data_IF_473475709650
#
_entry.id   IF_473475709650
#
_cell.length_a   1.000
_cell.length_b   1.000
_cell.length_c   1.000
_cell.angle_alpha   90.00
_cell.angle_beta   90.00
_cell.angle_gamma   90.00
#
_symmetry.space_group_name_H-M   'P 1'
#
loop_
_entity.id
_entity.type
_entity.pdbx_description
1 polymer ?
#
# COMPACT_ATOMS: atom_id res chain seq x y z
N UNK A 1 -4.11 -9.24 29.21
CA UNK A 1 -3.94 -8.64 27.96
C UNK A 1 -5.81 -8.12 28.04
N UNK A 2 -6.65 -9.51 27.62
CA UNK A 2 -7.86 -8.68 27.24
C UNK A 2 -8.62 -7.47 28.23
N UNK A 3 -8.17 -7.64 29.68
CA UNK A 3 -8.52 -6.29 30.46
C UNK A 3 -8.34 -5.54 30.04
N UNK A 4 -7.88 -4.79 29.30
CA UNK A 4 -6.81 -3.86 28.49
C UNK A 4 -7.93 -3.26 27.01
N UNK A 5 -8.50 -4.12 27.08
CA UNK A 5 -9.13 -3.76 25.57
C UNK A 5 -10.77 -3.40 25.64
N UNK A 6 -11.04 -2.45 24.78
CA UNK A 6 -12.60 -2.09 24.85
C UNK A 6 -12.89 -2.53 23.68
N UNK A 7 -13.61 -3.08 23.00
CA UNK A 7 -13.64 -2.49 21.44
C UNK A 7 -15.41 -1.62 21.07
N UNK A 8 -15.03 -0.93 20.59
CA UNK A 8 -16.37 0.45 20.58
C UNK A 8 -16.60 0.48 18.59
N UNK A 9 -17.68 0.32 18.84
CA UNK A 9 -18.53 0.19 17.55
C UNK A 9 -18.27 1.98 17.22
N UNK A 10 -17.99 1.95 15.93
CA UNK A 10 -17.80 3.16 14.93
C UNK A 10 -17.27 3.19 13.66
N UNK A 11 -17.56 4.58 12.45
CA UNK A 11 -17.28 4.73 11.70
C UNK A 11 -16.54 5.95 11.36
N UNK A 12 -14.94 5.66 10.74
CA UNK A 12 -14.29 7.23 10.70
C UNK A 12 -15.09 7.97 9.64
N UNK A 13 -15.66 7.55 8.97
CA UNK A 13 -16.31 8.61 7.54
C UNK A 13 -17.35 9.12 8.05
N UNK A 14 -18.49 8.86 9.16
CA UNK A 14 -19.38 9.53 10.09
C UNK A 14 -19.00 10.43 11.27
N UNK A 15 -19.68 11.65 11.37
CA UNK A 15 -19.71 12.41 12.20
C UNK A 15 -19.21 11.95 13.86
N UNK A 16 -18.29 12.69 14.80
CA UNK A 16 -18.24 11.78 15.69
C UNK A 16 -17.67 10.66 15.88
N UNK A 17 -17.52 10.22 14.60
CA UNK A 17 -16.99 8.80 14.27
C UNK A 17 -17.78 7.63 14.83
N UNK A 18 -19.01 8.03 14.14
CA UNK A 18 -20.25 7.30 14.36
C UNK A 18 -20.42 6.89 15.93
N UNK A 19 -19.88 7.66 16.64
CA UNK A 19 -20.38 6.84 18.17
C UNK A 19 -21.45 7.52 18.59
N UNK A 20 -22.09 6.57 19.73
CA UNK A 20 -23.64 7.00 19.49
C UNK A 20 -23.17 7.31 21.12
N UNK A 21 -24.58 8.52 21.75
CA UNK A 21 -24.74 8.80 22.99
C UNK A 21 -23.46 9.39 23.76
N UNK A 22 -23.58 9.55 24.94
CA UNK A 22 -22.48 9.94 25.93
C UNK A 22 -21.36 8.96 25.33
N UNK A 23 -20.79 8.38 24.63
CA UNK A 23 -19.67 7.38 24.50
C UNK A 23 -18.76 8.39 24.14
N UNK A 24 -18.58 9.21 22.83
CA UNK A 24 -17.79 10.11 22.26
C UNK A 24 -16.77 10.51 23.51
N UNK A 25 -17.75 11.55 24.70
CA UNK A 25 -17.27 12.06 25.68
C UNK A 25 -16.80 11.74 26.85
N UNK A 26 -17.15 10.79 26.85
CA UNK A 26 -16.21 9.50 27.90
C UNK A 26 -15.22 9.50 27.39
N UNK A 27 -14.77 8.87 26.10
CA UNK A 27 -13.33 8.16 25.61
C UNK A 27 -12.95 9.78 24.85
N UNK A 28 -13.65 11.12 24.82
CA UNK A 28 -12.66 12.10 24.57
C UNK A 28 -12.06 12.49 25.67
N UNK A 29 -12.57 12.33 27.44
CA UNK A 29 -11.85 12.86 28.61
C UNK A 29 -11.00 11.89 28.93
N UNK A 30 -10.83 10.72 28.36
CA UNK A 30 -9.63 9.90 29.13
C UNK A 30 -8.49 9.43 27.96
N UNK A 31 -8.84 9.65 26.68
CA UNK A 31 -7.62 9.30 26.14
C UNK A 31 -6.49 10.25 25.60
N UNK A 32 -4.99 9.86 25.88
CA UNK A 32 -3.59 10.23 26.17
C UNK A 32 -2.96 10.27 24.16
N UNK A 33 -3.54 9.33 24.07
CA UNK A 33 -3.13 8.98 22.23
C UNK A 33 -3.73 8.26 21.36
N UNK A 34 -4.08 9.13 20.25
CA UNK A 34 -5.01 8.21 18.96
C UNK A 34 -4.22 7.90 17.92
N UNK A 35 -3.96 6.91 17.79
CA UNK A 35 -3.23 6.18 16.08
C UNK A 35 -4.52 5.92 14.73
N UNK A 36 -4.64 6.54 14.49
CA UNK A 36 -5.12 6.86 13.42
C UNK A 36 -4.75 5.82 12.03
N UNK A 37 -5.05 4.72 12.16
CA UNK A 37 -4.82 3.60 11.17
C UNK A 37 -6.15 3.28 10.65
N UNK A 38 -7.20 3.56 10.48
CA UNK A 38 -8.49 3.43 9.02
C UNK A 38 -8.06 3.96 7.88
N UNK A 39 -8.31 3.26 7.31
CA UNK A 39 -8.40 3.30 5.94
C UNK A 39 -8.66 2.65 5.31
N UNK A 40 -9.55 2.91 3.61
CA UNK A 40 -9.32 2.31 2.64
C UNK A 40 -8.44 1.88 1.94
N UNK A 41 -7.48 1.11 1.86
CA UNK A 41 -6.39 0.25 1.08
C UNK A 41 -6.18 0.25 -0.23
N UNK A 42 -7.26 0.08 -1.17
CA UNK A 42 -7.59 -0.33 -2.22
C UNK A 42 -6.99 0.92 -3.17
N UNK A 43 -6.55 0.56 -3.75
CA UNK A 43 -5.38 1.39 -5.05
C UNK A 43 -6.33 2.11 -6.21
N UNK A 44 -7.35 1.52 -6.67
CA UNK A 44 -8.66 2.07 -7.52
C UNK A 44 -9.74 2.03 -6.92
N UNK A 45 -10.21 2.38 -5.82
CA UNK A 45 -11.55 2.59 -5.12
C UNK A 45 -12.44 3.22 -5.91
N UNK A 46 -14.00 3.43 -5.89
CA UNK A 46 -14.78 4.21 -5.91
C UNK A 46 -13.97 6.36 -5.36
N UNK A 47 -14.14 7.01 -6.14
CA UNK A 47 -13.70 8.16 -5.66
C UNK A 47 -14.60 8.88 -4.11
N UNK A 48 -15.66 8.68 -4.66
CA UNK A 48 -16.61 8.68 -3.04
C UNK A 48 -16.18 8.46 -2.10
N UNK A 49 -16.15 6.91 -2.11
CA UNK A 49 -15.73 5.77 -0.75
C UNK A 49 -13.84 6.36 -0.32
N UNK A 50 -13.18 6.64 -1.43
CA UNK A 50 -11.40 6.69 -1.18
C UNK A 50 -11.96 8.21 -0.66
N UNK A 51 -12.61 9.07 -1.00
CA UNK A 51 -12.29 10.32 0.15
C UNK A 51 -13.26 10.40 1.36
N UNK A 52 -14.05 9.61 1.06
CA UNK A 52 -14.69 9.39 2.49
C UNK A 52 -14.03 8.89 3.77
N UNK A 53 -12.95 8.21 3.45
CA UNK A 53 -12.52 7.65 4.37
C UNK A 53 -11.04 7.97 4.29
N UNK A 54 -10.27 8.07 3.66
CA UNK A 54 -9.10 8.62 3.67
C UNK A 54 -8.26 9.97 3.40
N UNK A 55 -9.50 10.39 3.05
CA UNK A 55 -9.42 12.53 3.03
C UNK A 55 -10.20 12.85 4.52
N UNK A 56 -11.62 12.70 4.22
CA UNK A 56 -12.65 13.12 5.54
C UNK A 56 -12.36 12.45 6.88
N UNK A 57 -12.20 11.22 6.24
CA UNK A 57 -11.96 10.47 7.70
C UNK A 57 -11.05 11.16 8.63
N UNK A 58 -9.60 11.16 8.46
CA UNK A 58 -8.28 11.86 9.21
C UNK A 58 -9.08 13.49 9.60
N UNK A 59 -9.90 14.18 8.99
CA UNK A 59 -10.54 15.45 9.40
C UNK A 59 -11.77 15.16 10.77
N UNK A 60 -12.52 14.17 10.54
CA UNK A 60 -13.04 13.75 11.91
C UNK A 60 -12.41 12.88 12.71
N UNK A 61 -11.41 11.84 12.87
CA UNK A 61 -10.80 11.80 13.94
C UNK A 61 -10.17 12.75 14.51
N UNK A 62 -9.54 13.60 13.67
CA UNK A 62 -8.69 15.22 13.92
C UNK A 62 -9.69 16.13 14.77
N UNK A 63 -10.79 16.04 14.35
CA UNK A 63 -11.86 16.94 15.12
C UNK A 63 -12.28 16.53 16.29
N UNK A 64 -12.23 15.06 16.42
CA UNK A 64 -12.53 14.20 17.92
C UNK A 64 -11.56 14.75 18.73
N UNK A 65 -10.14 14.34 17.74
CA UNK A 65 -8.80 14.41 18.74
C UNK A 65 -8.87 16.34 19.62
N UNK A 66 -8.95 17.01 18.74
CA UNK A 66 -9.43 18.87 19.20
C UNK A 66 -10.50 18.81 20.38
N UNK A 67 -11.23 17.35 20.56
CA UNK A 67 -12.24 17.39 22.31
C UNK A 67 -11.60 16.40 23.05
N UNK A 68 -10.50 15.69 22.70
CA UNK A 68 -9.90 15.15 23.92
C UNK A 68 -8.89 16.18 24.69
N UNK A 69 -9.30 16.06 26.06
CA UNK A 69 -8.52 17.13 27.01
C UNK A 69 -6.98 16.30 27.35
N UNK A 70 -7.03 15.35 27.27
CA UNK A 70 -5.47 14.38 27.74
C UNK A 70 -5.04 14.11 26.88
N UNK A 71 -5.45 14.67 25.44
CA UNK A 71 -4.76 14.21 24.19
C UNK A 71 -2.97 14.71 24.50
N UNK A 72 -2.05 13.57 24.18
CA UNK A 72 -0.45 14.05 23.90
C UNK A 72 0.00 13.70 22.43
N UNK A 73 -0.55 13.11 21.75
CA UNK A 73 -0.03 12.56 20.43
C UNK A 73 -1.01 12.14 20.07
N UNK A 74 -1.35 12.74 18.47
CA UNK A 74 -2.34 11.97 17.16
C UNK A 74 -1.21 11.21 16.08
N UNK A 75 -1.30 10.45 16.08
CA UNK A 75 -0.69 9.62 15.20
C UNK A 75 -1.69 8.91 13.87
N UNK A 76 -1.18 9.70 12.85
CA UNK A 76 -1.40 9.04 11.53
C UNK A 76 -0.84 7.93 11.09
N UNK A 77 -1.24 6.71 10.48
CA UNK A 77 -1.26 6.17 9.63
C UNK A 77 -0.61 6.42 8.11
N UNK A 78 0.38 6.66 7.51
CA UNK A 78 0.33 6.67 5.53
C UNK A 78 1.15 6.10 5.15
N UNK A 79 1.03 6.60 4.05
CA UNK A 79 2.50 5.55 3.10
C UNK A 79 3.10 6.27 2.55
N UNK A 80 4.61 5.80 2.84
CA UNK A 80 5.89 6.51 1.92
C UNK A 80 5.75 7.05 0.16
N UNK A 81 4.33 6.01 -0.13
CA UNK A 81 3.90 6.45 -1.73
C UNK A 81 3.42 7.90 -1.82
N UNK A 82 2.81 8.67 -0.71
CA UNK A 82 1.99 9.67 -1.08
C UNK A 82 3.35 10.40 -1.32
N UNK A 83 4.62 10.96 -1.71
CA UNK A 83 5.32 11.31 -2.00
C UNK A 83 4.96 11.18 -4.06
N UNK A 84 3.65 10.20 -4.52
CA UNK A 84 3.83 9.70 -5.81
C UNK A 84 4.67 10.16 -6.95
N UNK A 85 4.50 10.90 -8.04
CA UNK A 85 5.56 10.47 -9.23
C UNK A 85 6.90 11.18 -8.47
N UNK A 86 7.43 11.11 -7.39
CA UNK A 86 8.36 12.24 -7.16
C UNK A 86 9.83 11.30 -7.59
N UNK A 87 11.00 11.80 -8.21
CA UNK A 87 12.03 10.92 -8.27
C UNK A 87 13.32 11.05 -7.59
N UNK A 88 14.41 9.78 -7.60
CA UNK A 88 15.47 10.74 -6.63
C UNK A 88 15.31 10.12 -5.32
N UNK A 89 15.95 11.17 -4.40
CA UNK A 89 15.89 10.90 -2.79
C UNK A 89 15.00 11.91 -2.12
N UNK A 90 14.05 10.81 -1.54
CA UNK A 90 12.53 12.14 -1.11
C UNK A 90 12.16 12.52 0.29
N UNK A 91 12.82 13.45 0.66
CA UNK A 91 12.90 14.15 2.05
C UNK A 91 11.35 13.88 2.66
N UNK A 92 11.80 13.21 4.31
CA UNK A 92 10.43 13.58 5.39
C UNK A 92 9.31 14.85 5.25
N UNK A 93 8.90 15.16 4.55
CA UNK A 93 8.65 16.15 4.06
C UNK A 93 7.10 16.23 4.45
N UNK A 94 5.94 17.28 5.42
CA UNK A 94 4.64 17.25 5.47
C UNK A 94 4.42 18.10 4.05
N UNK A 95 2.86 17.63 3.95
CA UNK A 95 2.32 17.95 2.89
C UNK A 95 1.47 19.01 3.58
N UNK A 96 1.45 20.43 2.32
CA UNK A 96 0.26 21.44 2.69
C UNK A 96 -0.96 21.20 2.13
N UNK A 97 -1.68 22.53 2.32
CA UNK A 97 -3.06 22.80 1.45
C UNK A 97 -2.20 23.32 0.59
N UNK A 98 -2.63 22.74 -1.00
CA UNK A 98 -2.18 23.05 -2.59
C UNK A 98 -1.24 22.15 -2.99
N UNK A 99 -0.29 22.03 -2.09
CA UNK A 99 0.44 21.09 -2.62
C UNK A 99 0.37 19.99 -3.82
N UNK A 100 1.56 19.79 -4.98
CA UNK A 100 1.09 18.59 -5.90
C UNK A 100 2.37 18.49 -6.54
N UNK A 101 2.05 17.46 -6.88
CA UNK A 101 3.64 16.44 -7.53
C UNK A 101 3.70 17.09 -8.75
N UNK A 102 2.69 17.04 -9.95
CA UNK A 102 2.46 17.78 -10.90
C UNK A 102 3.29 19.11 -10.91
N UNK A 103 3.05 19.77 -10.11
CA UNK A 103 3.62 21.34 -10.17
C UNK A 103 5.36 21.28 -9.83
N UNK A 104 5.73 20.35 -8.84
CA UNK A 104 7.03 19.87 -8.28
C UNK A 104 7.66 19.36 -9.96
N UNK A 105 7.27 18.53 -10.76
CA UNK A 105 7.66 18.08 -12.06
C UNK A 105 8.04 19.01 -12.97
N UNK A 106 6.82 19.75 -12.96
CA UNK A 106 6.80 20.79 -14.07
C UNK A 106 7.47 22.34 -13.69
N UNK A 107 8.08 22.42 -12.90
CA UNK A 107 8.95 23.50 -12.36
C UNK A 107 9.17 24.07 -13.49
N UNK A 108 9.76 23.81 -15.04
CA UNK A 108 10.30 24.52 -16.10
C UNK A 108 9.55 25.08 -16.89
N UNK A 109 8.24 24.58 -17.17
CA UNK A 109 6.96 24.93 -17.88
C UNK A 109 5.85 25.96 -17.26
N UNK A 110 6.40 26.95 -18.72
CA UNK A 110 5.76 28.26 -18.11
C UNK A 110 3.87 28.11 -17.64
N UNK A 111 3.09 26.46 -18.24
CA UNK A 111 2.02 26.42 -17.55
C UNK A 111 1.94 26.44 -16.36
N UNK A 112 1.03 27.52 -15.67
CA UNK A 112 0.59 27.26 -14.10
C UNK A 112 -0.55 26.03 -14.06
N UNK A 113 0.40 24.82 -13.53
CA UNK A 113 -0.40 23.41 -12.86
C UNK A 113 -1.42 24.10 -11.85
N UNK A 114 -2.61 23.56 -11.98
CA UNK A 114 -3.67 23.92 -11.01
C UNK A 114 -2.88 23.32 -9.16
N UNK A 115 -2.98 24.18 -8.52
CA UNK A 115 -3.23 24.24 -6.73
C UNK A 115 -4.33 23.10 -6.97
N UNK A 116 -4.10 21.73 -5.70
CA UNK A 116 -5.32 20.98 -5.22
C UNK A 116 -5.85 21.74 -4.41
N UNK A 117 -7.04 21.86 -4.47
CA UNK A 117 -7.98 22.59 -3.53
C UNK A 117 -9.05 21.11 -3.15
N UNK A 118 -8.64 20.87 -2.05
CA UNK A 118 -9.26 19.69 -1.23
C UNK A 118 -10.76 19.83 -1.00
N UNK A 119 -11.16 20.73 -0.57
CA UNK A 119 -12.60 21.00 -0.68
C UNK A 119 -13.19 20.95 -1.88
N UNK A 120 -12.76 21.33 -2.82
CA UNK A 120 -13.45 21.35 -4.00
C UNK A 120 -13.17 19.73 -4.49
N UNK A 121 -12.47 18.93 -4.19
CA UNK A 121 -11.74 17.51 -5.04
C UNK A 121 -13.37 16.69 -4.02
N UNK A 122 -13.23 17.16 -2.76
CA UNK A 122 -14.23 16.55 -1.58
C UNK A 122 -15.88 16.58 -1.79
N UNK A 123 -16.19 18.19 -3.14
CA UNK A 123 -17.15 18.40 -3.43
C UNK A 123 -17.79 17.92 -4.56
N UNK A 124 -16.79 17.78 -5.36
CA UNK A 124 -16.46 16.90 -6.78
C UNK A 124 -17.30 15.51 -6.98
N UNK A 125 -16.34 15.10 -5.66
CA UNK A 125 -16.82 13.26 -5.36
C UNK A 125 -17.80 13.08 -4.98
N UNK A 126 -18.46 14.14 -4.40
CA UNK A 126 -20.00 13.75 -3.43
C UNK A 126 -20.99 14.34 -5.10
N UNK A 127 -20.93 15.59 -5.80
CA UNK A 127 -21.48 15.96 -7.03
C UNK A 127 -21.52 14.85 -7.45
N UNK A 128 -20.40 13.83 -8.08
CA UNK A 128 -20.33 12.93 -8.95
C UNK A 128 -21.05 11.14 -8.39
N UNK A 129 -21.01 11.17 -7.08
CA UNK A 129 -21.67 10.48 -6.51
C UNK A 129 -23.32 10.32 -6.60
N UNK A 130 -23.67 11.69 -6.35
CA UNK A 130 -25.02 12.08 -6.40
C UNK A 130 -25.60 11.98 -8.13
N UNK A 131 -24.87 12.49 -9.30
CA UNK A 131 -25.41 12.22 -10.66
C UNK A 131 -25.11 10.88 -11.26
N UNK A 132 -24.51 10.10 -10.23
CA UNK A 132 -24.56 8.90 -11.14
C UNK A 132 -25.31 7.59 -9.89
N UNK A 133 -26.32 8.40 -8.87
CA UNK A 133 -26.92 7.49 -8.16
C UNK A 133 -28.20 6.15 -8.71
N UNK A 134 -28.14 6.61 -9.82
CA UNK A 134 -28.67 5.28 -10.52
C UNK A 134 -28.14 4.87 -12.35
N UNK A 135 -27.25 5.10 -12.37
CA UNK A 135 -26.17 4.83 -13.23
C UNK A 135 -25.30 3.47 -13.40
N UNK A 136 -26.12 2.53 -14.39
CA UNK A 136 -25.51 1.44 -13.94
C UNK A 136 -24.02 0.79 -13.58
N UNK A 137 -23.23 1.57 -14.52
CA UNK A 137 -21.63 2.02 -14.77
C UNK A 137 -21.14 2.97 -13.33
N UNK A 138 -22.24 3.08 -12.62
CA UNK A 138 -21.56 3.98 -11.50
C UNK A 138 -20.02 3.97 -10.66
N UNK A 139 -20.06 2.37 -10.47
CA UNK A 139 -18.66 2.19 -9.98
C UNK A 139 -17.30 2.13 -10.63
N UNK A 140 -17.77 1.97 -12.11
CA UNK A 140 -16.60 1.70 -13.39
C UNK A 140 -16.16 3.63 -13.13
N UNK A 141 -17.07 4.41 -13.78
CA UNK A 141 -16.70 5.61 -13.49
C UNK A 141 -16.65 6.39 -12.55
N UNK A 142 -16.83 5.89 -11.51
CA UNK A 142 -16.07 6.69 -10.15
C UNK A 142 -15.17 6.69 -9.79
N UNK A 143 -14.35 4.79 -10.40
CA UNK A 143 -13.41 4.23 -9.97
C UNK A 143 -12.10 4.88 -11.46
N UNK A 144 -13.00 5.39 -12.58
CA UNK A 144 -11.98 5.95 -13.75
C UNK A 144 -12.00 7.62 -12.94
N UNK A 145 -12.51 8.28 -12.70
CA UNK A 145 -12.75 9.61 -12.08
C UNK A 145 -11.70 9.72 -11.21
N UNK A 146 -11.37 8.61 -10.24
CA UNK A 146 -10.21 8.98 -8.78
C UNK A 146 -9.14 8.59 -9.82
N UNK A 147 -8.97 7.84 -10.46
CA UNK A 147 -7.76 7.51 -11.48
C UNK A 147 -7.55 9.15 -12.09
N UNK A 148 -8.13 9.49 -12.97
CA UNK A 148 -7.94 10.66 -13.74
C UNK A 148 -7.70 12.21 -12.79
N UNK A 149 -8.75 12.31 -11.37
CA UNK A 149 -7.67 13.33 -10.37
C UNK A 149 -6.12 12.92 -9.87
N UNK A 150 -6.09 11.90 -9.30
CA UNK A 150 -4.96 11.38 -8.74
C UNK A 150 -4.06 11.62 -9.81
N UNK A 151 -3.69 11.18 -11.23
CA UNK A 151 -2.83 11.44 -12.14
C UNK A 151 -2.98 13.28 -12.60
N UNK A 152 -4.20 13.84 -12.82
CA UNK A 152 -3.90 15.65 -12.93
C UNK A 152 -2.81 16.18 -11.85
N UNK A 153 -3.17 15.72 -10.56
CA UNK A 153 -2.16 16.09 -9.36
C UNK A 153 -0.81 15.47 -9.63
N UNK A 154 -0.02 14.56 -10.16
CA UNK A 154 1.20 14.02 -10.36
C UNK A 154 0.87 12.71 -9.04
N UNK A 155 -0.12 12.10 -8.84
CA UNK A 155 -0.19 10.89 -7.99
C UNK A 155 -0.66 9.70 -8.88
N UNK A 156 -0.24 8.30 -9.04
CA UNK A 156 0.14 7.26 -10.10
C UNK A 156 -2.00 6.68 -9.83
N UNK A 157 -1.88 6.18 -8.36
CA UNK A 157 -3.37 5.65 -7.89
C UNK A 157 -3.98 7.04 -6.85
N UNK A 158 -5.33 6.63 -6.88
CA UNK A 158 -6.41 6.93 -5.87
C UNK A 158 -6.45 6.82 -4.62
N UNK A 159 -5.73 5.90 -4.54
CA UNK A 159 -5.26 5.65 -2.75
C UNK A 159 -4.52 6.54 -2.08
N UNK A 160 -3.35 6.76 -3.11
CA UNK A 160 -2.00 7.25 -2.68
C UNK A 160 -2.81 8.94 -2.61
N UNK A 161 -3.07 9.23 -4.02
CA UNK A 161 -3.63 10.46 -3.49
C UNK A 161 -4.50 11.20 -2.54
N UNK A 162 -5.64 10.45 -2.09
CA UNK A 162 -6.38 10.38 -0.79
C UNK A 162 -5.82 10.54 0.25
N UNK A 163 -4.75 9.59 0.60
CA UNK A 163 -3.99 9.44 1.62
C UNK A 163 -3.21 11.08 1.71
N UNK A 164 -2.89 11.35 0.51
CA UNK A 164 -1.79 12.65 0.14
C UNK A 164 -2.89 13.71 0.99
N UNK A 165 -4.03 14.17 0.39
CA UNK A 165 -5.18 15.01 0.78
C UNK A 165 -5.64 14.46 2.13
N UNK A 166 -5.71 13.50 3.14
CA UNK A 166 -5.61 13.21 4.07
C UNK A 166 -4.38 13.78 5.15
N UNK A 167 -3.51 13.80 4.87
CA UNK A 167 -2.21 14.59 5.65
C UNK A 167 -2.62 16.25 5.48
N UNK A 168 -2.50 16.42 4.58
CA UNK A 168 -3.17 18.08 4.14
C UNK A 168 -4.36 18.57 5.19
N UNK A 169 -5.19 17.58 5.52
CA UNK A 169 -6.56 17.84 6.06
C UNK A 169 -5.96 18.02 7.43
N UNK A 170 -5.29 16.74 8.09
CA UNK A 170 -4.70 17.24 9.59
C UNK A 170 -3.76 18.02 9.61
N UNK A 171 -2.93 18.09 8.78
CA UNK A 171 -1.97 18.89 9.11
C UNK A 171 -2.61 20.55 9.35
N UNK A 172 -3.32 20.76 8.71
CA UNK A 172 -4.82 22.06 8.44
C UNK A 172 -5.51 22.36 10.02
N UNK A 173 -5.94 21.07 10.30
CA UNK A 173 -7.15 21.00 11.54
C UNK A 173 -6.23 20.80 12.52
N UNK A 174 -4.79 20.39 12.90
CA UNK A 174 -3.91 20.33 14.09
C UNK A 174 -4.27 21.72 15.35
N UNK A 175 -4.83 22.32 14.78
CA UNK A 175 -4.10 22.93 15.95
C UNK A 175 -2.25 23.17 16.39
N UNK A 176 -3.03 22.67 17.64
CA UNK A 176 -1.91 22.85 18.90
C UNK A 176 -1.69 21.25 19.23
N UNK A 177 -2.16 20.25 18.67
CA UNK A 177 -1.86 18.66 19.02
C UNK A 177 -0.98 18.15 18.22
N UNK A 178 0.16 17.77 18.87
CA UNK A 178 1.04 17.30 18.59
C UNK A 178 0.60 16.10 17.55
N UNK A 179 1.16 15.94 16.00
CA UNK A 179 1.01 15.70 14.69
C UNK A 179 2.20 14.53 14.30
N UNK A 180 2.19 13.06 14.58
CA UNK A 180 3.18 12.21 13.80
C UNK A 180 2.65 11.71 12.90
N UNK A 181 3.29 11.72 11.70
CA UNK A 181 2.64 10.80 10.48
C UNK A 181 3.75 9.95 10.24
N UNK A 182 3.01 8.60 10.17
CA UNK A 182 3.75 7.33 9.78
C UNK A 182 3.97 6.87 8.61
N UNK A 183 5.14 7.17 7.47
CA UNK A 183 5.01 6.92 6.10
C UNK A 183 5.72 5.63 5.61
N UNK A 184 4.84 4.43 6.21
CA UNK A 184 5.77 2.94 5.63
C UNK A 184 5.79 2.86 4.14
N UNK A 185 6.43 2.50 3.61
CA UNK A 185 6.56 1.75 2.16
C UNK A 185 5.44 0.19 2.62
N UNK A 186 5.87 -0.52 1.05
CA UNK A 186 5.38 -1.81 1.01
C UNK A 186 6.25 -2.89 2.13
N UNK A 187 4.54 -2.71 3.05
CA UNK A 187 4.49 -3.75 4.14
C UNK A 187 4.50 -5.24 3.84
N UNK A 188 5.48 -5.97 4.48
CA UNK A 188 5.37 -7.04 4.16
C UNK A 188 5.15 -8.13 5.82
N UNK A 189 5.37 -8.94 5.42
CA UNK A 189 5.56 -9.93 6.83
C UNK A 189 6.46 -9.35 8.22
N UNK A 190 6.09 -10.10 9.43
CA UNK A 190 6.62 -9.73 10.62
C UNK A 190 8.26 -10.57 10.31
N UNK A 191 9.33 -9.57 10.85
CA UNK A 191 11.02 -10.36 10.64
C UNK A 191 11.01 -11.10 11.53
N UNK A 192 10.30 -10.76 12.81
CA UNK A 192 10.98 -11.22 14.27
C UNK A 192 9.73 -11.47 14.79
N UNK A 193 8.50 -10.32 15.26
CA UNK A 193 7.62 -10.30 16.53
C UNK A 193 6.23 -9.85 15.60
N UNK A 194 5.50 -10.47 16.03
CA UNK A 194 5.33 -11.59 17.55
C UNK A 194 5.95 -13.05 17.28
N UNK A 195 6.19 -13.32 15.71
CA UNK A 195 6.64 -14.31 15.47
C UNK A 195 7.46 -14.39 14.23
N UNK A 196 8.39 -14.94 13.55
CA UNK A 196 8.74 -14.57 12.01
C UNK A 196 7.85 -14.71 11.00
N UNK A 197 7.79 -13.88 9.66
CA UNK A 197 6.48 -14.86 8.79
C UNK A 197 5.25 -14.27 9.32
N UNK A 198 5.03 -13.25 9.94
CA UNK A 198 3.00 -13.48 10.40
C UNK A 198 3.11 -12.66 9.32
N UNK A 199 1.63 -12.96 8.36
CA UNK A 199 1.33 -12.27 7.90
C UNK A 199 -0.19 -12.04 7.67
N UNK A 200 -1.23 -11.42 7.70
CA UNK A 200 -2.87 -11.60 7.30
C UNK A 200 -3.19 -11.03 6.11
N UNK A 201 -3.95 -11.86 4.94
CA UNK A 201 -4.35 -11.98 3.78
C UNK A 201 -3.19 -11.36 2.41
N UNK A 202 -3.42 -10.98 1.59
CA UNK A 202 -2.83 -10.70 0.50
C UNK A 202 -2.11 -9.22 0.69
N UNK A 203 -0.89 -8.84 0.46
CA UNK A 203 -0.26 -7.59 -0.32
C UNK A 203 -0.45 -7.83 -1.77
N UNK A 204 0.33 -6.34 -2.04
CA UNK A 204 0.86 -6.49 -3.53
C UNK A 204 1.49 -7.07 -4.17
N UNK A 205 2.86 -6.90 -3.59
CA UNK A 205 4.00 -7.91 -3.60
C UNK A 205 3.52 -9.74 -3.34
N UNK A 206 2.66 -9.81 -2.16
CA UNK A 206 2.46 -11.13 -2.23
C UNK A 206 1.66 -12.29 -3.35
N UNK A 207 0.54 -11.22 -4.24
CA UNK A 207 -0.42 -11.95 -5.11
C UNK A 207 1.36 -12.13 -6.37
N UNK A 208 2.06 -11.20 -6.48
CA UNK A 208 2.97 -11.45 -7.33
C UNK A 208 3.79 -12.54 -7.55
N UNK A 209 4.54 -13.10 -5.75
CA UNK A 209 5.46 -14.22 -5.38
C UNK A 209 4.27 -15.23 -5.71
N UNK A 210 2.56 -15.31 -5.28
CA UNK A 210 2.16 -16.30 -5.31
C UNK A 210 1.73 -16.60 -6.92
N UNK A 211 1.74 -15.80 -7.06
CA UNK A 211 1.29 -16.33 -9.22
C UNK A 211 2.68 -16.86 -9.72
N UNK A 212 3.96 -16.14 -9.39
CA UNK A 212 5.34 -16.85 -9.48
C UNK A 212 5.02 -18.45 -9.49
N UNK A 213 4.95 -18.42 -8.03
CA UNK A 213 5.26 -19.72 -7.68
C UNK A 213 4.38 -20.79 -7.82
N UNK A 214 3.06 -20.50 -8.53
CA UNK A 214 2.32 -21.39 -9.25
C UNK A 214 2.88 -21.82 -10.90
N UNK A 215 3.52 -20.70 -11.75
CA UNK A 215 3.58 -20.90 -12.52
C UNK A 215 3.06 -20.30 -13.54
N UNK A 216 1.88 -19.15 -12.96
CA UNK A 216 1.30 -18.23 -13.72
C UNK A 216 1.80 -17.02 -13.67
N UNK A 217 2.74 -16.41 -13.48
CA UNK A 217 3.64 -15.48 -13.59
C UNK A 217 5.03 -15.27 -14.14
N UNK A 218 5.09 -15.94 -15.80
CA UNK A 218 6.48 -15.93 -16.10
C UNK A 218 7.22 -14.39 -16.78
N UNK A 219 6.51 -13.74 -16.93
CA UNK A 219 6.97 -12.13 -17.28
C UNK A 219 6.08 -11.09 -16.64
N UNK A 220 6.95 -10.13 -16.48
CA UNK A 220 6.20 -8.80 -16.25
C UNK A 220 7.01 -7.66 -16.24
N UNK A 221 6.18 -6.84 -15.99
CA UNK A 221 6.49 -5.73 -16.25
C UNK A 221 7.48 -4.87 -15.00
N UNK A 222 8.55 -4.39 -14.83
CA UNK A 222 9.59 -3.77 -13.94
C UNK A 222 11.08 -3.41 -14.40
N UNK A 223 11.52 -2.47 -13.77
CA UNK A 223 13.12 -2.01 -13.93
C UNK A 223 13.97 -3.44 -13.62
N UNK A 224 15.15 -4.41 -14.02
CA UNK A 224 15.41 -4.87 -13.05
C UNK A 224 16.01 -4.40 -12.14
N UNK A 225 16.88 -3.31 -12.44
CA UNK A 225 17.68 -2.70 -11.33
C UNK A 225 17.16 -1.42 -10.94
N UNK A 226 15.63 -1.67 -10.45
CA UNK A 226 14.73 -0.17 -10.05
C UNK A 226 14.92 -1.14 -8.35
N UNK A 227 14.35 -0.31 -7.53
CA UNK A 227 14.63 -0.96 -5.79
C UNK A 227 12.99 -0.79 -5.55
N UNK A 228 12.73 -2.48 -5.01
CA UNK A 228 11.32 -2.43 -4.55
C UNK A 228 11.48 -2.24 -3.01
N UNK A 229 10.93 -1.36 -2.51
CA UNK A 229 10.87 -0.66 -1.05
C UNK A 229 9.74 -1.63 -0.42
N UNK A 230 10.06 -2.46 0.35
CA UNK A 230 9.61 -3.40 1.32
C UNK A 230 9.69 -2.96 2.79
N UNK A 231 9.18 -3.43 3.39
CA UNK A 231 9.52 -3.09 5.13
C UNK A 231 8.75 -4.08 5.82
N UNK A 232 9.32 -4.62 6.92
CA UNK A 232 8.44 -6.10 7.93
C UNK A 232 7.78 -5.29 8.50
N UNK A 233 6.51 -5.47 9.25
CA UNK A 233 5.37 -4.89 9.61
C UNK A 233 5.82 -4.82 11.30
N UNK A 234 6.86 -5.77 11.67
CA UNK A 234 7.18 -5.22 13.09
C UNK A 234 7.96 -4.17 13.49
N UNK A 235 8.51 -3.96 12.24
CA UNK A 235 9.71 -2.81 12.56
C UNK A 235 8.93 -1.50 12.12
N UNK A 236 7.58 -1.56 11.44
CA UNK A 236 6.73 -0.48 11.04
C UNK A 236 6.30 -0.13 12.79
N UNK A 237 5.44 -0.98 13.11
CA UNK A 237 5.15 -0.82 14.79
C UNK A 237 6.15 -0.69 15.44
N UNK A 238 7.17 -0.78 15.45
CA UNK A 238 8.73 -0.54 16.61
C UNK A 238 8.43 1.34 16.24
N UNK A 239 8.93 1.24 15.11
CA UNK A 239 9.17 2.97 14.85
C UNK A 239 8.24 3.30 15.02
N UNK A 240 6.87 3.16 15.28
CA UNK A 240 5.38 4.09 15.46
C UNK A 240 5.80 4.04 17.05
N UNK A 241 5.96 3.06 17.67
CA UNK A 241 5.90 3.06 19.24
C UNK A 241 7.01 4.31 19.84
N UNK A 242 8.31 3.93 19.16
CA UNK A 242 9.37 5.06 19.29
C UNK A 242 9.17 6.45 19.38
N UNK A 243 8.40 6.91 18.06
CA UNK A 243 7.83 7.94 17.64
C UNK A 243 6.81 8.09 19.09
N UNK A 244 5.60 7.72 18.84
CA UNK A 244 4.79 7.96 20.46
C UNK A 244 5.25 8.47 21.78
N UNK A 245 6.60 7.54 21.81
CA UNK A 245 7.31 7.68 23.05
C UNK A 245 7.63 9.47 23.25
N UNK A 246 8.81 9.71 22.31
CA UNK A 246 9.28 10.71 22.27
C UNK A 246 8.40 11.91 21.83
N UNK A 247 7.18 12.04 20.80
CA UNK A 247 6.63 13.18 20.91
C UNK A 247 5.57 13.31 22.01
N UNK A 248 4.71 11.97 22.69
CA UNK A 248 3.89 12.00 23.68
C UNK A 248 4.43 12.56 25.22
N UNK A 249 5.81 12.47 25.41
CA UNK A 249 6.36 13.51 26.75
C UNK A 249 6.65 14.91 26.60
N UNK A 250 7.01 15.65 25.54
CA UNK A 250 7.45 16.66 25.27
C UNK A 250 5.71 18.05 25.23
N UNK A 251 6.07 19.00 25.93
CA UNK A 251 4.90 19.80 26.01
C UNK A 251 5.90 20.62 25.22
N UNK A 252 4.90 20.60 23.61
CA UNK A 252 5.23 21.34 22.57
C UNK A 252 5.21 22.75 22.23
N UNK A 253 6.31 23.34 22.61
CA UNK A 253 6.28 25.10 22.00
C UNK A 253 5.60 25.32 20.55
N UNK A 254 6.36 24.90 19.89
CA UNK A 254 5.60 24.64 18.35
C UNK A 254 5.07 23.53 17.71
N UNK A 255 3.83 23.17 17.43
CA UNK A 255 2.81 21.81 16.95
C UNK A 255 3.50 22.05 15.64
N UNK A 256 4.54 21.22 15.26
CA UNK A 256 4.73 20.93 14.03
C UNK A 256 4.19 19.62 13.68
N UNK A 257 4.16 19.08 12.19
CA UNK A 257 3.60 17.52 11.88
C UNK A 257 5.38 17.18 12.09
N UNK A 258 5.58 15.93 12.54
CA UNK A 258 6.74 14.94 12.51
C UNK A 258 6.22 14.13 11.70
N UNK A 259 7.34 13.80 10.35
CA UNK A 259 7.12 12.81 9.36
C UNK A 259 8.26 11.65 9.35
N UNK A 260 7.48 10.61 9.28
CA UNK A 260 8.72 9.48 9.57
C UNK A 260 8.63 8.45 8.53
N UNK A 261 9.53 8.14 7.51
CA UNK A 261 9.28 7.40 6.36
C UNK A 261 10.27 6.45 7.25
N UNK A 262 9.27 4.87 6.86
CA UNK A 262 9.40 3.45 7.23
C UNK A 262 9.81 3.14 6.43
N UNK A 263 11.37 2.81 5.57
CA UNK A 263 11.36 2.34 4.15
C UNK A 263 13.13 1.96 4.19
N UNK A 264 13.35 1.28 2.89
CA UNK A 264 14.40 0.26 3.05
C UNK A 264 15.45 1.06 1.49
N UNK A 265 14.63 2.13 0.92
CA UNK A 265 15.31 1.96 -0.63
C UNK A 265 16.47 3.09 -0.18
N UNK A 266 16.79 3.52 0.87
CA UNK A 266 17.89 4.51 0.95
C UNK A 266 19.03 3.75 1.77
N UNK A 267 18.53 2.94 3.29
CA UNK A 267 19.33 2.29 3.71
C UNK A 267 19.62 1.00 3.55
N UNK A 268 18.98 0.53 2.63
CA UNK A 268 19.10 -0.81 2.64
C UNK A 268 18.56 -1.45 1.23
N UNK A 269 18.61 -1.33 -0.04
CA UNK A 269 18.33 -1.40 -1.30
C UNK A 269 18.14 -3.00 -1.22
N UNK A 270 16.36 -3.04 -1.69
CA UNK A 270 16.47 -4.90 -2.59
C UNK A 270 16.02 -4.36 -3.91
N UNK A 271 17.00 -4.73 -4.82
CA UNK A 271 16.98 -4.76 -5.98
C UNK A 271 16.27 -5.80 -6.94
N UNK A 272 15.21 -5.44 -7.33
CA UNK A 272 14.33 -6.36 -8.13
C UNK A 272 14.96 -7.83 -9.02
N UNK A 273 15.86 -7.52 -9.59
CA UNK A 273 16.70 -8.74 -10.16
C UNK A 273 17.16 -9.11 -9.09
N UNK A 274 17.46 -9.11 -7.74
CA UNK A 274 17.82 -9.84 -7.18
C UNK A 274 16.37 -10.53 -6.26
N UNK A 275 15.58 -9.53 -6.16
CA UNK A 275 14.35 -10.49 -5.42
C UNK A 275 13.84 -11.54 -6.45
N UNK A 276 13.72 -11.27 -7.19
CA UNK A 276 13.59 -12.48 -8.44
C UNK A 276 14.24 -13.66 -8.18
N UNK A 277 16.08 -13.52 -8.23
CA UNK A 277 16.87 -14.82 -7.78
C UNK A 277 16.60 -15.24 -6.81
N UNK A 278 16.35 -15.10 -6.05
CA UNK A 278 16.20 -15.15 -4.35
C UNK A 278 14.23 -15.90 -4.46
N UNK A 279 13.33 -14.89 -5.06
CA UNK A 279 12.00 -16.24 -5.34
C UNK A 279 12.58 -17.31 -6.07
N UNK A 280 13.11 -17.25 -7.35
CA UNK A 280 13.48 -18.48 -8.10
C UNK A 280 14.02 -19.29 -7.63
N UNK A 281 15.09 -19.10 -6.90
CA UNK A 281 16.04 -20.18 -5.51
C UNK A 281 15.15 -20.93 -4.72
N UNK A 282 14.08 -20.26 -4.22
CA UNK A 282 13.19 -20.82 -3.70
C UNK A 282 12.30 -22.03 -4.18
N UNK A 283 11.51 -21.39 -5.20
CA UNK A 283 10.67 -21.97 -5.98
C UNK A 283 11.19 -23.35 -6.60
N UNK A 284 12.29 -22.99 -7.16
CA UNK A 284 13.33 -24.31 -7.59
C UNK A 284 13.53 -25.06 -6.13
N UNK A 285 13.46 -24.90 -4.83
CA UNK A 285 14.23 -26.30 -4.23
C UNK A 285 13.26 -26.35 -3.24
N UNK A 286 11.56 -25.86 -3.04
CA UNK A 286 10.74 -25.76 -2.58
C UNK A 286 9.02 -25.70 -3.17
N UNK A 287 9.43 -26.00 -4.56
CA UNK A 287 8.02 -26.10 -5.31
C UNK A 287 6.95 -26.00 -4.59
N UNK A 288 6.02 -25.17 -5.41
CA UNK A 288 4.21 -25.43 -5.22
C UNK A 288 3.99 -26.73 -5.81
N UNK A 289 3.15 -27.69 -5.20
CA UNK A 289 2.93 -28.27 -5.77
C UNK A 289 1.41 -28.41 -6.73
N UNK A 290 1.58 -28.86 -7.60
CA UNK A 290 -0.28 -28.92 -8.68
C UNK A 290 -1.78 -29.33 -7.55
N UNK A 291 -2.51 -29.88 -8.16
CA UNK A 291 -3.26 -30.76 -7.65
C UNK A 291 -3.48 -31.93 -7.46
N UNK A 292 -2.22 -32.60 -8.49
CA UNK A 292 -2.09 -33.75 -8.82
C UNK A 292 -0.25 -34.35 -7.35
N UNK A 293 -0.55 -33.35 -7.05
CA UNK A 293 1.06 -33.65 -6.19
C UNK A 293 2.18 -33.62 -6.61
N UNK A 294 1.94 -32.72 -8.12
CA UNK A 294 3.41 -32.68 -8.94
C UNK A 294 3.87 -31.49 -8.54
N UNK A 295 5.33 -31.34 -8.43
CA UNK A 295 5.93 -30.05 -8.12
C UNK A 295 5.75 -29.26 -9.59
N UNK A 296 5.55 -27.74 -9.53
CA UNK A 296 5.42 -26.83 -10.25
C UNK A 296 6.96 -26.57 -10.53
N UNK A 297 7.59 -26.34 -11.70
CA UNK A 297 8.61 -26.18 -12.18
C UNK A 297 8.38 -24.51 -12.52
N UNK A 298 9.29 -23.14 -12.29
CA UNK A 298 9.00 -21.97 -12.85
C UNK A 298 9.94 -21.41 -13.27
N UNK A 299 10.27 -20.58 -13.91
CA UNK A 299 11.60 -20.07 -15.18
C UNK A 299 11.61 -18.58 -13.97
N UNK A 300 12.96 -18.17 -14.51
CA UNK A 300 13.32 -17.19 -14.11
C UNK A 300 12.49 -16.25 -14.69
N UNK A 301 12.12 -15.22 -13.75
CA UNK A 301 10.80 -14.35 -14.84
C UNK A 301 11.48 -13.43 -15.28
N UNK A 302 10.73 -13.21 -16.58
CA UNK A 302 11.48 -12.08 -17.89
C UNK A 302 10.62 -10.97 -17.07
N UNK A 303 11.90 -9.84 -17.37
CA UNK A 303 11.04 -8.66 -17.12
C UNK A 303 11.18 -7.34 -18.43
N UNK A 304 10.10 -6.63 -18.35
CA UNK A 304 9.84 -5.46 -19.23
C UNK A 304 10.06 -4.41 -19.16
N UNK A 305 10.87 -3.24 -19.54
CA UNK A 305 10.69 -2.40 -19.12
C UNK A 305 9.98 -1.21 -19.14
N UNK A 306 8.84 -1.61 -20.48
CA UNK A 306 7.87 -1.00 -20.85
C UNK A 306 6.73 -1.71 -21.22
N UNK A 307 5.28 -0.96 -21.18
CA UNK A 307 4.19 -1.93 -20.74
C UNK A 307 3.96 -2.37 -22.55
N UNK A 308 4.72 -1.56 -23.63
CA UNK A 308 4.53 -1.53 -24.66
C UNK A 308 5.47 -3.02 -24.94
N UNK A 309 6.63 -3.11 -24.93
CA UNK A 309 7.56 -4.19 -25.12
C UNK A 309 6.84 -5.60 -24.42
N UNK A 310 6.08 -5.21 -23.56
CA UNK A 310 5.39 -6.30 -22.62
C UNK A 310 4.20 -6.99 -23.79
N UNK A 311 3.52 -6.12 -23.60
CA UNK A 311 1.97 -6.29 -24.71
C UNK A 311 2.51 -6.81 -25.86
N UNK A 312 3.68 -6.52 -26.80
CA UNK A 312 3.82 -7.04 -27.88
C UNK A 312 4.20 -8.51 -27.65
N UNK A 313 4.78 -9.06 -26.53
CA UNK A 313 5.62 -9.92 -26.19
C UNK A 313 4.67 -10.97 -25.81
N UNK A 314 2.84 -10.45 -25.27
CA UNK A 314 2.33 -11.26 -24.95
C UNK A 314 0.62 -11.36 -26.38
N UNK A 315 1.12 -10.91 -27.30
CA UNK A 315 0.44 -11.18 -28.12
C UNK A 315 0.99 -11.86 -29.32
N UNK A 316 2.68 -11.52 -29.36
CA UNK A 316 3.30 -12.75 -29.94
C UNK A 316 3.37 -14.09 -29.55
N UNK A 317 3.60 -14.51 -28.06
CA UNK A 317 3.01 -15.52 -27.40
C UNK A 317 1.76 -15.96 -28.05
N UNK A 318 0.87 -15.58 -27.89
CA UNK A 318 -0.70 -15.31 -28.05
C UNK A 318 -0.77 -16.48 -29.60
N UNK A 319 0.32 -15.37 -30.84
CA UNK A 319 0.27 -15.83 -31.73
C UNK A 319 0.29 -17.28 -32.62
N UNK A 320 1.79 -17.17 -32.42
CA UNK A 320 2.67 -18.51 -32.13
C UNK A 320 1.67 -19.43 -31.32
N UNK A 321 1.10 -19.82 -30.30
CA UNK A 321 0.53 -21.14 -29.75
C UNK A 321 -1.09 -21.23 -30.85
N UNK A 322 -1.39 -20.04 -32.08
CA UNK A 322 -2.68 -20.14 -32.39
C UNK A 322 -2.20 -20.83 -33.60
N UNK A 323 -1.31 -20.41 -33.74
CA UNK A 323 -0.46 -21.59 -35.48
C UNK A 323 -0.56 -22.97 -35.22
N UNK A 324 -0.67 -23.55 -34.26
CA UNK A 324 -0.63 -24.73 -33.47
C UNK A 324 -1.73 -25.69 -33.37
N UNK A 325 -2.87 -25.02 -33.73
CA UNK A 325 -3.80 -25.49 -33.34
C UNK A 325 -5.09 -24.78 -33.32
N UNK A 326 -6.58 -25.53 -34.09
CA UNK A 326 -7.50 -25.13 -34.32
C UNK A 326 -8.29 -23.80 -34.29
N UNK A 327 -8.71 -23.08 -35.17
CA UNK A 327 -9.94 -22.27 -35.54
C UNK A 327 -11.21 -22.00 -34.91
N UNK A 328 -10.83 -22.12 -33.67
CA UNK A 328 -12.15 -21.93 -32.38
C UNK A 328 -12.40 -20.36 -31.89
N UNK A 329 -13.15 -20.25 -32.53
CA UNK A 329 -13.70 -18.74 -31.71
C UNK A 329 -13.86 -18.27 -30.32
N UNK A 330 -14.23 -19.49 -29.79
CA UNK A 330 -14.01 -19.42 -28.29
C UNK A 330 -13.10 -19.55 -27.55
N UNK A 331 -12.10 -20.23 -27.91
CA UNK A 331 -10.45 -20.50 -27.90
C UNK A 331 -9.87 -18.92 -28.04
N UNK A 332 -10.02 -18.34 -29.00
CA UNK A 332 -9.55 -16.88 -29.34
C UNK A 332 -9.98 -16.03 -28.47
N UNK A 333 -11.20 -16.26 -27.89
CA UNK A 333 -11.96 -15.25 -27.02
C UNK A 333 -11.13 -15.19 -25.50
N UNK A 334 -10.78 -16.66 -25.46
CA UNK A 334 -10.17 -16.89 -24.21
C UNK A 334 -9.20 -16.35 -23.84
N UNK A 335 -8.49 -16.50 -24.67
CA UNK A 335 -6.90 -16.41 -25.22
C UNK A 335 -6.40 -14.60 -25.03
N UNK A 336 -7.26 -13.81 -25.39
CA UNK A 336 -7.53 -12.23 -25.58
C UNK A 336 -8.19 -11.90 -24.20
N UNK A 337 -8.49 -12.26 -23.50
CA UNK A 337 -9.36 -11.96 -21.66
C UNK A 337 -8.36 -12.83 -21.43
N UNK A 338 -7.48 -14.08 -21.53
CA UNK A 338 -6.29 -13.60 -20.80
C UNK A 338 -5.17 -13.00 -20.65
N UNK A 339 -4.82 -12.68 -22.13
CA UNK A 339 -3.70 -11.27 -22.53
C UNK A 339 -4.35 -9.49 -21.80
N UNK A 340 -5.49 -9.74 -22.05
CA UNK A 340 -6.61 -8.55 -20.85
C UNK A 340 -5.58 -8.06 -19.49
N UNK A 341 -6.33 -9.29 -18.90
CA UNK A 341 -6.29 -9.60 -18.01
C UNK A 341 -4.65 -9.16 -17.14
N UNK A 342 -3.64 -9.91 -17.44
CA UNK A 342 -2.36 -9.81 -17.78
C UNK A 342 -1.81 -8.49 -18.19
N UNK A 343 -2.45 -7.78 -18.90
CA UNK A 343 -2.61 -6.20 -18.90
C UNK A 343 -2.81 -5.55 -17.85
N UNK A 344 -4.16 -5.73 -17.29
CA UNK A 344 -4.43 -4.93 -16.08
C UNK A 344 -3.59 -5.43 -15.01
N UNK A 345 -2.74 -6.55 -14.94
CA UNK A 345 -2.41 -7.25 -13.51
C UNK A 345 -0.76 -6.10 -13.80
N UNK A 346 -0.21 -6.23 -14.94
CA UNK A 346 0.88 -5.31 -14.93
C UNK A 346 0.79 -3.60 -14.47
N UNK A 347 -0.28 -2.97 -15.21
CA UNK A 347 -0.99 -1.89 -15.16
C UNK A 347 -1.02 -1.58 -13.95
N UNK A 348 -1.79 -2.64 -12.73
CA UNK A 348 -1.39 -1.97 -11.21
C UNK A 348 -0.16 -2.09 -10.52
N UNK A 349 0.84 -2.40 -11.17
CA UNK A 349 1.98 -2.52 -10.58
C UNK A 349 3.29 -1.48 -11.34
N UNK A 350 3.10 -1.57 -12.31
CA UNK A 350 3.57 -0.42 -13.15
C UNK A 350 4.00 0.97 -12.24
N UNK A 351 3.48 1.56 -11.75
CA UNK A 351 3.83 2.60 -10.42
C UNK A 351 4.93 2.50 -9.37
N UNK A 352 4.98 1.25 -9.65
CA UNK A 352 5.63 0.44 -8.33
C UNK A 352 6.77 -0.24 -8.60
N UNK A 353 6.99 -1.08 -9.91
CA UNK A 353 7.68 -1.54 -10.31
C UNK A 353 8.91 -0.62 -11.56
N UNK A 354 8.82 0.31 -11.71
CA UNK A 354 8.87 1.53 -12.61
C UNK A 354 9.48 2.76 -11.57
N UNK A 355 9.22 2.14 -10.15
CA UNK A 355 9.44 4.11 -9.48
C UNK A 355 10.95 3.76 -9.25
N UNK A 356 10.88 5.40 -9.19
CA UNK A 356 12.47 5.95 -9.58
C UNK A 356 12.88 6.81 -8.47
N UNK A 357 11.84 6.66 -7.20
CA UNK A 357 12.13 7.29 -6.13
C UNK A 357 12.44 6.66 -4.78
N UNK A 358 13.50 7.29 -3.86
CA UNK A 358 14.00 6.53 -2.73
C UNK A 358 13.57 7.24 -1.77
N UNK A 359 12.87 6.63 -0.60
CA UNK A 359 12.72 7.06 0.70
C UNK A 359 13.68 7.32 1.95
N UNK A 360 13.78 9.08 1.82
CA UNK A 360 15.09 9.46 2.64
C UNK A 360 14.19 9.08 3.64
N UNK A 361 15.03 8.30 5.24
CA UNK A 361 14.49 8.00 6.45
C UNK A 361 15.57 8.46 7.87
N UNK A 362 15.84 10.15 7.28
CA UNK A 362 16.84 10.76 8.51
C UNK A 362 16.25 10.96 9.90
N UNK A 363 15.09 11.28 9.75
CA UNK A 363 13.95 11.37 11.03
C UNK A 363 13.90 9.69 11.51
N UNK A 364 13.80 9.14 10.82
CA UNK A 364 13.70 7.61 11.35
C UNK A 364 15.09 6.93 11.74
N UNK A 365 16.11 7.31 11.01
CA UNK A 365 17.19 6.61 11.69
C UNK A 365 17.92 7.67 13.19
N UNK A 366 17.37 8.79 13.44
CA UNK A 366 17.50 10.13 14.52
C UNK A 366 16.52 9.50 15.55
N UNK A 367 15.61 9.26 15.47
CA UNK A 367 14.46 8.02 16.46
C UNK A 367 15.28 7.26 17.31
N UNK A 368 15.97 6.38 16.07
CA UNK A 368 17.00 4.92 16.51
C UNK A 368 17.94 5.57 17.13
N UNK A 369 18.80 6.35 17.04
CA UNK A 369 20.03 6.95 17.67
C UNK A 369 19.77 7.65 19.28
N UNK A 370 18.91 8.32 19.37
CA UNK A 370 18.15 8.93 20.80
C UNK A 370 17.59 7.87 21.41
N UNK A 371 17.80 6.08 21.39
CA UNK A 371 17.34 5.02 22.37
C UNK A 371 18.44 4.82 22.80
N UNK A 372 18.73 3.80 23.94
CA UNK A 372 20.15 3.02 24.50
C UNK A 372 20.18 2.13 24.19
N UNK A 373 20.87 1.17 24.56
CA UNK A 373 21.03 -0.01 23.77
C UNK A 373 19.99 -1.20 24.45
N UNK A 374 19.59 -1.20 24.89
CA UNK A 374 18.42 -1.64 25.40
C UNK A 374 17.16 -1.69 24.85
N UNK A 375 16.57 -0.35 24.63
CA UNK A 375 15.64 -0.40 23.97
C UNK A 375 15.64 -0.49 21.98
N UNK A 376 16.76 -0.12 21.33
CA UNK A 376 17.13 -0.41 20.43
C UNK A 376 17.00 -2.64 20.07
N UNK A 377 17.85 -2.92 21.64
CA UNK A 377 17.41 -4.67 21.34
C UNK A 377 16.39 -5.30 21.44
N UNK A 378 15.00 -3.79 22.07
CA UNK A 378 13.77 -4.27 22.62
C UNK A 378 12.78 -4.31 21.38
N UNK A 379 13.04 -3.11 20.72
CA UNK A 379 12.29 -2.16 19.45
C UNK A 379 12.87 -1.50 19.01
N UNK A 380 14.24 -2.23 18.07
CA UNK A 380 14.84 -2.14 17.11
C UNK A 380 14.06 -1.91 15.64
N UNK A 381 14.19 -1.07 14.70
CA UNK A 381 13.47 -1.00 13.37
C UNK A 381 14.71 -0.55 12.58
N UNK A 382 15.85 -1.54 12.62
CA UNK A 382 17.40 -0.83 11.55
C UNK A 382 16.86 -1.87 10.48
N UNK A 383 16.61 -0.93 8.83
CA UNK A 383 16.36 -1.29 8.00
C UNK A 383 17.53 -1.93 7.30
N UNK A 384 18.84 -1.53 7.82
CA UNK A 384 20.01 -1.81 7.55
C UNK A 384 20.26 -3.36 8.18
N UNK A 385 19.94 -3.67 9.10
CA UNK A 385 19.99 -4.67 9.85
C UNK A 385 19.27 -6.26 9.11
N UNK A 386 18.31 -5.85 7.82
CA UNK A 386 17.51 -7.05 7.21
C UNK A 386 18.88 -7.65 6.25
N UNK A 387 18.85 -8.81 6.92
CA UNK A 387 19.21 -9.74 5.56
C UNK A 387 18.02 -10.50 5.01
N UNK A 388 18.84 -9.80 3.66
CA UNK A 388 17.42 -9.97 2.35
C UNK A 388 17.17 -11.44 1.97
N UNK A 389 17.96 -11.94 2.45
CA UNK A 389 18.20 -13.51 1.34
C UNK A 389 17.63 -14.16 2.65
N UNK A 390 17.80 -13.71 4.15
CA UNK A 390 17.32 -14.93 5.03
C UNK A 390 15.58 -14.49 5.33
N UNK A 391 15.05 -12.86 5.16
CA UNK A 391 14.22 -12.59 5.31
C UNK A 391 13.23 -12.98 4.24
N UNK A 392 13.40 -12.96 3.13
CA UNK A 392 12.73 -13.31 1.73
C UNK A 392 12.42 -15.15 1.72
N UNK A 393 13.13 -15.73 1.46
CA UNK A 393 13.79 -17.50 1.49
C UNK A 393 12.88 -17.84 2.49
N UNK A 394 13.70 -17.32 3.87
CA UNK A 394 13.39 -18.62 4.80
C UNK A 394 12.03 -17.81 5.29
N UNK A 395 11.89 -16.58 6.24
CA UNK A 395 10.79 -15.84 6.54
C UNK A 395 9.56 -16.16 6.31
N UNK A 396 9.48 -14.75 4.77
CA UNK A 396 8.47 -14.61 4.17
C UNK A 396 7.72 -14.81 3.29
N UNK A 397 8.51 -15.48 2.36
CA UNK A 397 7.59 -16.76 1.76
C UNK A 397 7.17 -17.81 2.41
N UNK A 398 8.23 -18.49 3.41
CA UNK A 398 7.44 -19.39 3.69
C UNK A 398 5.89 -19.40 4.64
N UNK A 399 6.22 -17.71 5.12
CA UNK A 399 4.93 -17.16 6.24
C UNK A 399 3.68 -16.91 5.30
N UNK A 400 4.20 -16.39 4.01
CA UNK A 400 2.83 -16.42 2.66
C UNK A 400 2.09 -17.98 2.90
N UNK A 401 2.97 -18.90 2.23
CA UNK A 401 2.42 -20.50 2.73
C UNK A 401 1.88 -20.90 3.47
N UNK A 402 2.14 -20.35 4.65
CA UNK A 402 1.42 -21.03 5.89
C UNK A 402 0.10 -20.27 6.63
N UNK A 403 0.38 -18.57 6.52
CA UNK A 403 -0.71 -18.46 6.66
C UNK A 403 -1.82 -17.39 5.86
N UNK A 404 -1.26 -17.69 4.75
CA UNK A 404 -2.37 -17.11 3.20
C UNK A 404 -2.65 -18.32 2.46
N UNK A 405 -1.72 -19.02 1.88
CA UNK A 405 -1.99 -20.07 1.39
C UNK A 405 -2.68 -21.46 2.06
N UNK A 406 -2.44 -21.68 3.39
CA UNK A 406 -2.76 -22.44 4.74
C UNK A 406 -2.32 -23.45 3.89
N UNK A 407 -0.97 -23.95 3.46
CA UNK A 407 -0.33 -24.91 3.30
C UNK A 407 0.10 -25.73 4.62
N UNK A 408 -0.23 -26.68 5.18
CA UNK A 408 0.28 -27.66 6.19
C UNK A 408 1.28 -27.84 5.49
N UNK A 409 2.73 -28.20 6.21
CA UNK A 409 3.60 -29.30 5.87
C UNK A 409 3.49 -30.09 5.80
N UNK A 410 3.06 -30.71 3.96
CA UNK A 410 2.95 -31.99 3.46
C UNK A 410 1.34 -32.35 2.94
N UNK A 411 0.52 -31.22 3.15
CA UNK A 411 -0.82 -31.13 2.18
C UNK A 411 -1.12 -31.11 0.71
N UNK A 412 -1.39 -31.75 0.28
CA UNK A 412 -1.78 -31.12 -1.29
C UNK A 412 -2.96 -29.74 -1.19
N UNK A 413 -3.13 -28.97 -2.38
CA UNK A 413 -4.03 -28.12 -2.43
C UNK A 413 -4.71 -28.90 -2.65
N UNK A 414 -6.21 -29.22 -2.23
CA UNK A 414 -7.62 -29.22 -2.56
C UNK A 414 -8.15 -28.40 -2.64
N UNK A 415 -8.84 -27.61 -3.47
CA UNK A 415 -9.73 -26.68 -3.47
C UNK A 415 -9.91 -25.37 -3.02
N UNK A 416 -8.64 -24.56 -3.11
CA UNK A 416 -8.52 -23.35 -3.11
C UNK A 416 -9.15 -22.63 -4.62
N UNK A 417 -10.53 -23.01 -4.68
CA UNK A 417 -11.35 -22.06 -6.11
C UNK A 417 -10.76 -21.09 -6.55
N UNK A 418 -11.07 -20.90 -7.62
CA UNK A 418 -10.65 -19.49 -8.78
C UNK A 418 -11.12 -18.17 -7.79
N UNK A 419 -11.46 -18.20 -6.82
CA UNK A 419 -12.45 -16.68 -5.95
C UNK A 419 -10.90 -16.12 -5.30
N UNK A 420 -9.99 -15.43 -5.65
CA UNK A 420 -9.47 -14.61 -5.19
C UNK A 420 -10.18 -13.57 -4.12
N UNK A 421 -10.12 -13.11 -3.13
CA UNK A 421 -10.74 -12.11 -1.52
C UNK A 421 -9.55 -11.23 -1.95
N UNK A 422 -10.69 -9.97 -2.98
CA UNK A 422 -9.92 -8.64 -3.11
C UNK A 422 -9.03 -8.63 -4.81
N UNK A 423 -9.31 -9.69 -5.35
CA UNK A 423 -9.15 -9.53 -6.63
C UNK A 423 -10.14 -8.50 -7.32
N UNK A 424 -10.50 -7.84 -8.71
CA UNK A 424 -11.58 -7.58 -8.98
C UNK A 424 -12.70 -8.47 -9.48
N UNK A 425 -13.69 -8.68 -9.24
CA UNK A 425 -14.82 -9.07 -9.47
C UNK A 425 -15.10 -8.77 -10.69
N UNK A 426 -15.05 -9.56 -12.00
CA UNK A 426 -15.28 -9.72 -12.95
C UNK A 426 -16.32 -10.66 -13.20
N UNK A 427 -17.17 -9.73 -14.29
CA UNK A 427 -18.43 -10.01 -14.42
C UNK A 427 -18.51 -11.14 -15.91
N UNK A 428 -19.26 -12.06 -15.76
CA UNK A 428 -19.25 -13.14 -16.67
C UNK A 428 -20.19 -12.58 -18.45
N UNK A 429 -20.85 -11.96 -17.79
CA UNK A 429 -22.28 -11.27 -18.44
C UNK A 429 -21.64 -10.55 -19.79
N UNK A 430 -20.33 -10.24 -19.79
CA UNK A 430 -19.69 -9.32 -20.84
C UNK A 430 -19.15 -10.59 -22.32
N UNK A 431 -20.01 -11.43 -22.14
CA UNK A 431 -19.13 -12.53 -23.20
C UNK A 431 -20.23 -12.57 -24.35
#
# INVERSE_FOLDING_TARGET
MLNKLVPVVGNISESNLGLEGDLAKVIANEVDVIINSAANTTLHERYDIAIDINTRGPSHVMNFAKKCKKIKVFVHMSTAYVNGKRQGRIMEKPFYMGDTIARELNFNNSKIEPKLDVEKEIELAMKSKKALENDEDARKKMKELGLERARKYGWDVTYVFTKAMGEMMIDTLKENIPVVIIRPSMIQSTYKKPFAGWIQGNRILDLMILYYGRGQLNEFVGDPSGILDVVPVDMVVNATLAAIAKHGQVVIQKPEVKVYQIASSVTNPLVTKYLLSLLHEHFDSSPVLDSKGSPIRVPVMKLFTSMEDFSAHLLDGAMQRSIIGSSNGELLAQKQYEILRRKEFANVYLPYGLYAGRFDCSNTLGLMQIMNEEEKKKFGFDMGSIDWKHYITNVHVPGLRRHVMKEKRGETLVGAGNKIPGGPKFDKSKL
#
